data_IF_165436127280
#
_entry.id   IF_165436127280
#
_cell.length_a   1.000
_cell.length_b   1.000
_cell.length_c   1.000
_cell.angle_alpha   90.00
_cell.angle_beta   90.00
_cell.angle_gamma   90.00
#
_symmetry.space_group_name_H-M   'P 1'
#
loop_
_entity.id
_entity.type
_entity.pdbx_description
1 polymer ?
#
# COMPACT_ATOMS: atom_id res chain seq x y z
N UNK A 1 -10.77 9.01 -1.69
CA UNK A 1 -10.00 9.34 -1.06
C UNK A 1 -8.81 10.60 -1.59
N UNK A 2 -8.96 10.69 -3.31
CA UNK A 2 -8.24 11.63 -4.34
C UNK A 2 -8.77 13.05 -3.79
N UNK A 3 -10.31 12.87 -3.22
CA UNK A 3 -10.49 14.58 -3.25
C UNK A 3 -9.52 15.33 -1.88
N UNK A 4 -9.35 14.42 -0.89
CA UNK A 4 -8.75 14.27 0.31
C UNK A 4 -7.79 15.27 -0.20
N UNK A 5 -6.55 15.17 -1.11
CA UNK A 5 -5.57 15.18 -1.81
C UNK A 5 -5.66 16.32 -2.20
N UNK A 6 -6.71 16.59 -2.91
CA UNK A 6 -7.04 17.17 -3.74
C UNK A 6 -7.32 18.65 -3.26
N UNK A 7 -7.56 18.62 -2.03
CA UNK A 7 -7.96 19.62 -1.07
C UNK A 7 -6.67 20.07 -0.55
N UNK A 8 -5.59 19.24 -0.78
CA UNK A 8 -4.37 19.41 0.60
C UNK A 8 -4.82 19.00 1.44
N UNK A 9 -5.63 18.08 2.30
CA UNK A 9 -6.06 17.64 3.94
C UNK A 9 -5.02 16.32 3.92
N UNK A 10 -4.42 15.83 3.23
CA UNK A 10 -3.38 14.73 3.27
C UNK A 10 -2.78 14.95 2.33
N UNK A 11 -1.03 14.63 1.92
CA UNK A 11 -0.51 14.65 1.34
C UNK A 11 -0.24 13.17 0.39
N UNK A 12 -0.55 12.00 0.65
CA UNK A 12 -0.38 10.50 -0.24
C UNK A 12 -1.54 9.65 0.64
N UNK A 13 -1.74 8.82 -0.48
CA UNK A 13 -2.69 7.48 0.34
C UNK A 13 -1.40 6.47 0.89
N UNK A 14 -2.12 5.68 1.27
CA UNK A 14 -1.56 4.27 1.79
C UNK A 14 -2.95 3.38 2.45
N UNK A 15 -2.46 2.18 2.52
CA UNK A 15 -3.41 0.83 2.67
C UNK A 15 -2.87 0.18 3.95
N UNK A 16 -3.34 -0.20 5.05
CA UNK A 16 -3.09 -1.17 6.29
C UNK A 16 -3.58 -2.57 6.00
N UNK A 17 -2.68 -3.59 6.08
CA UNK A 17 -3.42 -5.06 6.05
C UNK A 17 -4.35 -5.80 4.86
N UNK A 18 -3.85 -4.91 3.69
CA UNK A 18 -4.28 -5.50 2.97
C UNK A 18 -3.37 -6.54 1.74
N UNK A 19 -4.45 -7.73 1.47
CA UNK A 19 -3.77 -8.86 0.40
C UNK A 19 -2.77 -7.85 -1.01
N UNK A 20 -2.56 -8.56 -1.82
CA UNK A 20 -1.88 -7.79 -3.32
C UNK A 20 -3.67 -7.45 -4.13
N UNK A 21 -4.38 -8.59 -4.13
CA UNK A 21 -5.24 -8.51 -5.16
C UNK A 21 -6.30 -7.55 -4.23
N UNK A 22 -6.13 -7.28 -3.43
CA UNK A 22 -6.99 -5.62 -2.75
C UNK A 22 -6.13 -4.65 -2.96
N UNK A 23 -5.31 -4.58 -2.92
CA UNK A 23 -4.65 -3.20 -3.27
C UNK A 23 -4.38 -3.01 -4.75
N UNK A 24 -4.70 -4.26 -5.52
CA UNK A 24 -5.10 -3.95 -7.28
C UNK A 24 -5.85 -3.25 -7.56
N UNK A 25 -7.30 -4.39 -6.66
CA UNK A 25 -8.61 -3.70 -6.84
C UNK A 25 -8.73 -1.97 -6.71
N UNK A 26 -8.06 -2.03 -5.29
CA UNK A 26 -8.03 -0.12 -4.70
C UNK A 26 -7.36 0.85 -6.04
N UNK A 27 -6.37 0.44 -6.54
CA UNK A 27 -5.65 0.91 -7.42
C UNK A 27 -6.03 1.16 -8.68
N UNK A 28 -6.72 0.43 -9.00
CA UNK A 28 -7.58 0.36 -10.47
C UNK A 28 -9.10 1.23 -10.37
N UNK A 29 -9.32 1.43 -8.70
CA UNK A 29 -10.40 2.51 -8.13
C UNK A 29 -9.78 4.12 -8.81
N UNK A 30 -9.01 4.07 -8.46
CA UNK A 30 -8.13 5.80 -8.10
C UNK A 30 -8.34 6.13 -9.92
N UNK A 31 -8.31 7.71 -10.07
CA UNK A 31 -8.27 8.13 -11.19
C UNK A 31 -6.76 8.68 -11.89
N UNK A 32 -5.88 9.03 -10.39
CA UNK A 32 -4.79 9.55 -10.88
C UNK A 32 -3.72 9.57 -10.02
N UNK A 33 -4.33 9.26 -8.88
CA UNK A 33 -3.54 9.43 -7.82
C UNK A 33 -3.15 7.76 -7.29
N UNK A 34 -1.36 7.41 -6.93
CA UNK A 34 -0.92 6.06 -6.87
C UNK A 34 -0.95 5.74 -4.63
N UNK A 35 -0.44 4.69 -4.32
CA UNK A 35 -0.26 4.55 -2.99
C UNK A 35 1.24 4.61 -2.81
N UNK A 36 1.78 5.09 -1.52
CA UNK A 36 3.02 5.91 -1.54
C UNK A 36 3.21 4.42 0.02
N UNK A 37 2.46 3.77 0.68
CA UNK A 37 2.84 2.93 1.47
C UNK A 37 2.00 1.81 1.70
N UNK A 38 2.37 0.59 1.83
CA UNK A 38 1.60 -0.29 2.61
C UNK A 38 2.06 -0.87 4.22
N UNK A 39 1.35 -1.01 5.42
CA UNK A 39 1.27 -1.24 6.34
C UNK A 39 1.07 -2.38 6.20
N UNK A 40 2.27 -3.31 6.51
CA UNK A 40 1.55 -4.83 7.03
C UNK A 40 2.67 -5.61 8.12
N UNK A 41 1.92 -6.23 8.62
CA UNK A 41 2.73 -7.07 9.69
C UNK A 41 3.42 -8.18 9.64
N UNK A 42 4.84 -7.58 10.15
CA UNK A 42 6.21 -7.82 9.65
C UNK A 42 7.23 -8.38 10.58
N UNK A 43 7.43 -9.17 11.26
CA UNK A 43 8.29 -9.38 12.19
C UNK A 43 9.02 -10.32 12.26
N UNK A 44 10.12 -11.20 12.90
CA UNK A 44 11.16 -12.10 13.33
C UNK A 44 10.02 -13.56 13.10
N UNK A 45 9.20 -13.56 13.81
CA UNK A 45 8.31 -14.39 13.80
C UNK A 45 7.51 -14.74 12.82
N UNK A 46 6.69 -13.62 12.05
CA UNK A 46 5.84 -12.88 11.39
C UNK A 46 6.56 -12.80 9.99
N UNK A 47 6.75 -13.55 8.84
CA UNK A 47 7.47 -13.20 7.74
C UNK A 47 6.97 -14.07 6.18
N UNK A 48 5.35 -14.00 6.43
CA UNK A 48 4.33 -14.45 5.34
C UNK A 48 4.50 -13.11 4.44
N UNK A 49 4.83 -11.73 4.92
CA UNK A 49 5.01 -10.49 3.75
C UNK A 49 5.84 -10.97 2.62
N UNK A 50 6.60 -11.93 2.85
CA UNK A 50 8.10 -12.22 1.95
C UNK A 50 7.46 -12.74 0.58
N UNK A 51 6.52 -13.73 0.88
CA UNK A 51 6.13 -14.35 -0.25
C UNK A 51 5.95 -13.84 -1.28
N UNK A 52 4.62 -12.26 -0.85
CA UNK A 52 4.09 -11.77 -1.76
C UNK A 52 3.98 -10.27 -1.81
N UNK A 53 3.60 -9.77 -0.52
CA UNK A 53 3.78 -8.29 -0.36
C UNK A 53 4.91 -7.46 -0.71
N UNK A 54 5.74 -8.48 0.44
CA UNK A 54 6.78 -7.15 0.15
C UNK A 54 7.53 -7.20 -1.41
N UNK A 55 7.52 -8.32 -2.53
CA UNK A 55 7.90 -8.34 -3.63
C UNK A 55 7.30 -7.35 -4.38
N UNK A 56 5.71 -7.69 -3.82
CA UNK A 56 4.97 -6.60 -5.13
C UNK A 56 5.02 -5.79 -4.41
N UNK A 57 5.85 -5.24 -3.48
CA UNK A 57 5.46 -3.49 -2.76
C UNK A 57 6.58 -3.07 -3.24
N UNK A 58 8.02 -3.90 -3.78
CA UNK A 58 9.06 -3.66 -4.23
C UNK A 58 9.20 -3.02 -6.03
N UNK A 59 8.23 -4.41 -6.66
CA UNK A 59 7.78 -4.32 -8.10
C UNK A 59 7.18 -2.71 -8.16
N UNK A 60 6.23 -2.67 -7.37
CA UNK A 60 5.94 -1.35 -7.60
C UNK A 60 6.29 0.08 -7.04
N UNK A 61 7.43 -0.25 -6.48
CA UNK A 61 8.09 0.86 -5.67
C UNK A 61 7.49 1.55 -4.51
N UNK A 62 6.60 0.81 -3.98
CA UNK A 62 5.74 1.38 -2.51
C UNK A 62 6.33 1.09 -1.48
N UNK A 63 6.52 1.95 -0.69
CA UNK A 63 7.33 1.75 0.84
C UNK A 63 6.51 0.73 1.58
N UNK A 64 7.32 -0.09 2.37
CA UNK A 64 6.83 -0.81 3.36
C UNK A 64 6.92 -0.64 4.50
N UNK A 65 5.80 -0.36 5.45
CA UNK A 65 6.02 0.08 6.75
C UNK A 65 5.79 -1.31 8.02
N UNK A 66 6.36 -1.72 8.06
CA UNK A 66 6.38 -3.03 9.65
C UNK A 66 5.23 -2.57 10.53
N UNK A 67 4.55 -3.52 10.97
CA UNK A 67 4.08 -3.31 12.29
C UNK A 67 3.90 -4.92 13.09
#
# INVERSE_FOLDING_TARGET
MEKLIRMGLVSYLGLSDFPVELVESFRSSLASTDIEVLQIRYNLLERWAEEELIPYAEACKITVQAW
#
